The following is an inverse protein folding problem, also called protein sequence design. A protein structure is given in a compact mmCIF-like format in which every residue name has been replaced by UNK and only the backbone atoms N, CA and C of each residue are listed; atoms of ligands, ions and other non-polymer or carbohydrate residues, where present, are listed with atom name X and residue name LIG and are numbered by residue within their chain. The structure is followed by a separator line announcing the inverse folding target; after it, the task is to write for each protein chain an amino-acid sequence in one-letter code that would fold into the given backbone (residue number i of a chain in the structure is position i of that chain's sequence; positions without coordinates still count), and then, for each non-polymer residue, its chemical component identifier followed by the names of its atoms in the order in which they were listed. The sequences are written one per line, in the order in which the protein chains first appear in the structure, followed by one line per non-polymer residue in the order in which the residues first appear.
data_IF_939264165975
#
_entry.id   IF_939264165975
#
_cell.length_a   1.000
_cell.length_b   1.000
_cell.length_c   1.000
_cell.angle_alpha   90.00
_cell.angle_beta   90.00
_cell.angle_gamma   90.00
#
_symmetry.space_group_name_H-M   'P 1'
#
loop_
_entity.id
_entity.type
_entity.pdbx_description
1 polymer ?
#
# COMPACT_ATOMS: atom_id res chain seq x y z
N UNK A 1 -20.27 -16.54 -15.51
CA UNK A 1 -20.79 -16.26 -14.41
C UNK A 1 -21.11 -15.04 -13.67
N UNK A 2 -22.74 -14.23 -13.92
CA UNK A 2 -22.74 -13.04 -13.70
C UNK A 2 -22.65 -12.63 -12.44
N UNK A 3 -21.66 -12.36 -11.69
CA UNK A 3 -21.18 -11.79 -10.23
C UNK A 3 -21.10 -10.64 -10.27
N UNK A 4 -21.51 -9.53 -9.55
CA UNK A 4 -21.52 -8.01 -9.38
C UNK A 4 -19.26 -8.12 -8.87
N UNK A 5 -19.23 -8.78 -7.80
CA UNK A 5 -18.21 -8.36 -7.65
C UNK A 5 -17.26 -10.08 -7.50
N UNK A 6 -15.89 -9.91 -7.77
CA UNK A 6 -15.06 -11.15 -7.40
C UNK A 6 -13.95 -10.55 -6.80
N UNK A 7 -13.43 -11.76 -5.76
CA UNK A 7 -12.80 -11.93 -5.12
C UNK A 7 -10.92 -11.50 -5.83
N UNK A 8 -10.37 -10.83 -5.50
CA UNK A 8 -8.93 -11.48 -6.52
C UNK A 8 -7.83 -11.72 -5.67
N UNK A 9 -8.00 -13.32 -5.89
CA UNK A 9 -7.35 -14.30 -5.46
C UNK A 9 -5.93 -13.97 -5.50
N UNK A 10 -5.56 -13.60 -7.03
CA UNK A 10 -4.08 -13.19 -7.61
C UNK A 10 -3.75 -12.68 -6.86
N UNK A 11 -4.16 -11.05 -7.00
CA UNK A 11 -3.38 -10.25 -5.22
C UNK A 11 -3.53 -10.35 -4.19
N UNK A 12 -3.87 -11.09 -3.70
CA UNK A 12 -3.79 -11.85 -2.33
C UNK A 12 -2.61 -12.79 -2.01
N UNK A 13 -3.05 -13.70 -2.87
CA UNK A 13 -1.22 -14.29 -2.67
C UNK A 13 -0.41 -13.57 -3.41
N UNK A 14 -0.24 -12.62 -4.94
CA UNK A 14 1.13 -12.04 -5.06
C UNK A 14 1.06 -10.77 -4.05
N UNK A 15 0.12 -10.19 -3.50
CA UNK A 15 0.97 -9.39 -3.26
C UNK A 15 1.31 -9.48 -1.42
N UNK A 16 0.84 -11.25 -0.60
CA UNK A 16 1.00 -11.70 0.14
C UNK A 16 2.57 -12.37 0.36
N UNK A 17 2.98 -12.63 -0.94
CA UNK A 17 4.27 -13.14 -1.54
C UNK A 17 5.44 -11.79 -1.41
N UNK A 18 5.18 -10.76 -2.16
CA UNK A 18 6.01 -9.98 -2.33
C UNK A 18 6.29 -9.14 -0.93
N UNK A 19 5.55 -9.07 0.00
CA UNK A 19 5.56 -8.78 1.60
C UNK A 19 6.73 -9.42 2.25
N UNK A 20 6.55 -11.18 1.64
CA UNK A 20 7.45 -12.04 1.99
C UNK A 20 8.98 -12.12 1.39
N UNK A 21 9.03 -11.49 0.33
CA UNK A 21 10.20 -11.12 -0.67
C UNK A 21 11.27 -10.17 0.09
N UNK A 22 12.21 -10.64 0.53
CA UNK A 22 13.73 -9.73 1.26
C UNK A 22 13.78 -8.31 0.15
N UNK A 23 14.05 -7.32 1.02
CA UNK A 23 14.12 -5.96 0.05
C UNK A 23 15.43 -6.05 -0.98
N UNK A 24 16.28 -6.80 -1.29
CA UNK A 24 17.33 -7.33 -1.70
C UNK A 24 16.91 -7.78 -3.13
N UNK A 25 15.40 -8.97 -2.64
CA UNK A 25 14.85 -10.14 -4.14
C UNK A 25 13.94 -9.26 -4.88
N UNK A 26 13.19 -8.54 -3.75
CA UNK A 26 12.21 -7.60 -4.65
C UNK A 26 12.17 -6.73 -5.98
N UNK A 27 13.36 -6.45 -6.42
CA UNK A 27 13.55 -5.48 -7.71
C UNK A 27 13.53 -7.10 -9.04
N UNK A 28 13.86 -8.43 -8.69
CA UNK A 28 13.13 -9.54 -9.39
C UNK A 28 11.74 -9.36 -9.85
N UNK A 29 10.84 -9.68 -8.15
CA UNK A 29 9.87 -9.39 -8.26
C UNK A 29 8.78 -8.34 -8.11
N UNK A 30 9.25 -7.36 -8.51
CA UNK A 30 8.07 -6.49 -8.30
C UNK A 30 6.68 -6.65 -9.77
N UNK A 31 7.05 -6.61 -10.92
CA UNK A 31 6.70 -6.55 -12.06
C UNK A 31 5.66 -7.88 -12.21
N UNK A 32 5.73 -9.47 -11.70
CA UNK A 32 4.96 -10.34 -11.72
C UNK A 32 3.80 -10.15 -10.76
N UNK A 33 4.16 -9.28 -9.29
CA UNK A 33 3.17 -9.47 -8.49
C UNK A 33 2.57 -7.47 -8.47
N UNK A 34 3.05 -6.80 -9.13
CA UNK A 34 2.36 -5.27 -8.92
C UNK A 34 1.81 -4.88 -10.35
N UNK A 35 2.45 -5.23 -11.64
CA UNK A 35 2.19 -4.94 -12.55
C UNK A 35 1.15 -5.94 -13.30
N UNK A 36 1.23 -7.09 -13.07
CA UNK A 36 0.05 -8.08 -13.89
C UNK A 36 -1.68 -7.73 -12.83
N UNK A 37 -1.02 -7.31 -11.55
CA UNK A 37 -2.56 -6.79 -10.87
C UNK A 37 -2.86 -5.73 -11.49
N UNK A 38 -2.23 -4.55 -11.79
CA UNK A 38 -2.72 -3.22 -12.73
C UNK A 38 -3.35 -3.84 -14.03
N UNK A 39 -2.21 -4.64 -14.71
CA UNK A 39 -3.15 -4.57 -15.87
C UNK A 39 -4.53 -5.88 -15.73
N UNK A 40 -4.37 -6.57 -15.22
CA UNK A 40 -5.79 -7.38 -14.94
C UNK A 40 -7.09 -6.58 -14.74
N UNK A 41 -6.83 -5.72 -13.57
CA UNK A 41 -7.36 -5.04 -13.14
C UNK A 41 -8.27 -3.40 -14.56
N UNK A 42 -7.21 -3.23 -15.41
CA UNK A 42 -7.27 -2.41 -16.97
C UNK A 42 -8.17 -2.55 -17.36
N UNK A 43 -7.48 -4.38 -18.44
CA UNK A 43 -8.07 -5.02 -19.14
C UNK A 43 -9.44 -5.76 -19.17
N UNK A 44 -9.49 -6.33 -17.75
CA UNK A 44 -10.47 -6.97 -17.43
C UNK A 44 -12.04 -6.90 -17.32
N UNK A 45 -13.07 -7.51 -17.65
CA UNK A 45 -14.35 -6.89 -17.49
C UNK A 45 -14.52 -7.01 -15.98
N UNK A 46 -13.97 -7.74 -15.55
CA UNK A 46 -14.44 -8.57 -13.54
C UNK A 46 -14.15 -7.34 -12.79
N UNK A 47 -14.91 -7.14 -12.07
CA UNK A 47 -15.59 -5.90 -11.06
C UNK A 47 -14.53 -6.37 -9.99
N UNK A 48 -13.36 -6.68 -10.09
CA UNK A 48 -12.20 -7.25 -8.60
C UNK A 48 -12.75 -6.24 -7.03
N UNK A 49 -12.75 -6.89 -6.29
CA UNK A 49 -12.30 -6.42 -4.86
C UNK A 49 -10.71 -7.01 -4.27
N UNK A 50 -10.18 -6.36 -4.16
CA UNK A 50 -8.75 -6.57 -2.94
C UNK A 50 -8.86 -7.32 -1.75
N UNK A 51 -8.80 -8.22 -1.45
CA UNK A 51 -9.10 -8.91 -0.07
C UNK A 51 -7.49 -9.97 0.45
N UNK A 52 -8.07 -9.73 1.79
CA UNK A 52 -6.92 -10.17 3.05
C UNK A 52 -8.05 -10.74 3.74
N UNK A 53 -7.73 -12.27 3.81
CA UNK A 53 -8.86 -13.01 3.85
C UNK A 53 -8.59 -13.92 5.89
N UNK A 54 -9.52 -14.78 5.99
CA UNK A 54 -9.23 -15.68 7.20
C UNK A 54 -8.55 -16.70 6.82
N UNK A 55 -9.00 -17.27 5.32
CA UNK A 55 -8.12 -18.15 5.04
C UNK A 55 -6.41 -17.73 4.30
N UNK A 56 -6.06 -16.81 3.89
CA UNK A 56 -4.81 -16.01 4.06
C UNK A 56 -3.93 -16.19 4.79
N UNK A 57 -4.52 -16.10 6.24
CA UNK A 57 -4.03 -16.26 7.45
C UNK A 57 -3.78 -17.57 8.46
N UNK A 58 -4.72 -18.90 7.91
CA UNK A 58 -5.18 -19.66 8.37
C UNK A 58 -3.48 -20.32 8.26
N UNK A 59 -3.26 -21.03 8.74
CA UNK A 59 -1.85 -21.98 8.91
C UNK A 59 -1.83 -23.18 10.02
N UNK A 60 -3.65 -23.77 10.07
CA UNK A 60 -3.38 -24.61 11.33
C UNK A 60 -2.49 -24.42 12.45
N UNK A 61 -2.59 -25.64 13.65
CA UNK A 61 -1.76 -25.57 14.98
C UNK A 61 0.30 -24.96 14.61
N UNK A 62 0.44 -25.47 14.07
CA UNK A 62 2.00 -25.62 13.69
C UNK A 62 2.49 -24.51 13.34
N UNK A 63 1.86 -23.86 12.18
CA UNK A 63 2.58 -22.72 11.57
C UNK A 63 2.18 -21.47 11.72
N UNK A 64 2.36 -19.80 11.22
CA UNK A 64 1.85 -18.71 11.52
C UNK A 64 2.28 -18.51 10.45
N UNK A 65 3.49 -18.47 9.36
CA UNK A 65 3.79 -17.72 8.10
C UNK A 65 2.80 -16.97 7.37
N UNK A 66 1.85 -17.42 7.43
CA UNK A 66 0.83 -16.82 7.02
C UNK A 66 0.11 -15.33 7.38
N UNK A 67 0.17 -15.25 8.46
CA UNK A 67 -0.46 -14.66 9.74
C UNK A 67 0.56 -13.29 9.53
N UNK A 68 -0.13 -12.47 8.92
CA UNK A 68 0.61 -10.82 7.98
C UNK A 68 1.68 -10.18 9.11
N UNK A 69 1.72 -10.23 9.77
CA UNK A 69 2.65 -10.10 10.83
C UNK A 69 4.51 -10.49 10.59
N UNK A 70 3.70 -11.67 10.32
CA UNK A 70 5.24 -13.19 9.86
C UNK A 70 5.70 -12.89 8.19
N UNK A 71 4.71 -12.69 7.67
CA UNK A 71 4.67 -12.41 6.29
C UNK A 71 5.94 -11.29 6.26
N UNK A 72 6.02 -10.30 6.72
CA UNK A 72 6.90 -8.89 6.82
C UNK A 72 8.36 -9.90 7.82
N UNK A 73 8.69 -11.15 7.97
CA UNK A 73 9.23 -11.30 9.25
C UNK A 73 11.34 -11.18 8.71
N UNK A 74 11.12 -10.55 7.30
CA UNK A 74 12.68 -10.58 6.76
C UNK A 74 13.37 -9.03 7.71
N UNK A 75 11.78 -8.17 7.54
CA UNK A 75 12.66 -6.38 8.14
C UNK A 75 13.57 -6.37 9.45
N UNK A 76 14.93 -5.55 9.36
CA UNK A 76 15.32 -5.57 10.76
C UNK A 76 14.97 -5.49 11.57
N UNK A 77 14.33 -4.79 12.28
CA UNK A 77 13.68 -4.16 13.19
C UNK A 77 12.47 -4.12 13.28
N UNK A 78 11.67 -3.94 13.90
CA UNK A 78 9.84 -3.76 13.86
C UNK A 78 9.06 -2.15 13.60
N UNK A 79 10.18 -1.37 13.51
CA UNK A 79 9.80 -0.12 12.28
C UNK A 79 9.71 -0.32 11.38
N UNK A 80 10.76 -0.73 10.70
CA UNK A 80 10.43 -1.57 9.30
C UNK A 80 9.67 -2.29 8.83
N UNK A 81 9.08 -3.35 10.16
CA UNK A 81 7.90 -4.77 9.43
C UNK A 81 6.59 -3.83 9.76
N UNK A 82 6.60 -2.37 10.61
CA UNK A 82 5.20 -1.78 10.29
C UNK A 82 5.01 -0.90 9.52
N UNK A 83 6.00 -0.68 8.94
CA UNK A 83 6.31 0.79 7.53
C UNK A 83 5.42 -0.29 6.14
N UNK A 84 6.59 -1.32 6.32
CA UNK A 84 6.33 -2.55 5.39
C UNK A 84 4.56 -2.84 5.02
N UNK A 85 4.33 -3.40 6.11
CA UNK A 85 2.77 -3.37 7.04
C UNK A 85 1.93 -2.14 6.34
N UNK A 86 2.34 -1.22 6.90
CA UNK A 86 1.43 0.35 6.22
C UNK A 86 1.51 0.41 4.79
N UNK A 87 2.81 -0.06 4.20
CA UNK A 87 2.77 0.30 2.89
C UNK A 87 2.05 -0.64 2.03
N UNK A 88 1.81 -1.85 2.52
CA UNK A 88 0.86 -3.40 2.24
C UNK A 88 -0.42 -2.97 1.71
N UNK A 89 -1.04 -2.53 3.35
CA UNK A 89 -2.42 -2.02 3.32
C UNK A 89 -2.97 -0.65 2.12
N UNK A 90 -1.97 0.20 2.48
CA UNK A 90 -1.98 1.00 1.14
C UNK A 90 -1.75 0.80 -0.06
N UNK A 91 -1.11 -0.41 -0.43
CA UNK A 91 -1.14 -1.19 -1.74
C UNK A 91 -2.40 -1.69 -2.23
N UNK A 92 -3.09 -2.59 -1.07
CA UNK A 92 -4.39 -2.81 -0.78
C UNK A 92 -5.70 -2.03 -0.89
N UNK A 93 -5.65 -0.82 -0.64
CA UNK A 93 -6.66 0.24 -0.63
C UNK A 93 -6.33 1.32 -2.31
N UNK A 94 -5.32 1.25 -2.26
CA UNK A 94 -4.90 2.06 -3.71
C UNK A 94 -4.65 1.67 -5.04
N UNK A 95 -4.86 -0.29 -4.68
CA UNK A 95 -5.22 -0.75 -6.08
C UNK A 95 -6.29 -0.83 -6.90
N UNK A 96 -6.10 -1.11 -8.05
CA UNK A 96 -7.38 -1.52 -8.79
C UNK A 96 -8.23 -2.16 -8.97
N UNK A 97 -9.48 -1.55 -7.92
CA UNK A 97 -10.55 -2.69 -6.97
C UNK A 97 -11.54 -1.84 -7.14
N UNK A 98 -13.06 -2.32 -6.69
CA UNK A 98 -14.14 -1.94 -6.69
C UNK A 98 -14.89 -2.18 -4.98
N UNK A 99 -13.76 -2.53 -4.03
CA UNK A 99 -13.67 -2.19 -2.68
C UNK A 99 -12.63 -3.18 -2.11
N UNK A 100 -11.84 -3.02 -0.99
CA UNK A 100 -11.49 -3.92 -0.36
C UNK A 100 -11.84 -4.64 1.05
N UNK A 101 -11.77 -5.69 1.09
CA UNK A 101 -11.71 -6.65 2.38
C UNK A 101 -10.55 -6.75 3.18
N UNK A 102 -10.82 -6.64 4.66
CA UNK A 102 -9.45 -6.94 5.65
C UNK A 102 -9.93 -7.96 6.50
N UNK A 103 -8.94 -8.93 6.91
CA UNK A 103 -10.24 -9.65 7.94
C UNK A 103 -10.21 -9.03 9.56
N UNK A 104 -10.93 -9.46 10.35
CA UNK A 104 -10.91 -8.60 11.87
C UNK A 104 -9.33 -9.56 11.79
N UNK A 105 -8.71 -9.09 13.12
CA UNK A 105 -7.40 -8.93 13.34
C UNK A 105 -5.88 -8.80 12.71
N UNK A 106 -6.47 -8.59 11.51
CA UNK A 106 -5.42 -8.23 10.84
C UNK A 106 -5.55 -6.67 10.39
N UNK A 107 -6.18 -5.98 10.92
CA UNK A 107 -6.05 -4.41 10.69
C UNK A 107 -5.83 -3.98 12.12
N UNK A 108 -5.47 -4.72 13.08
CA UNK A 108 -4.69 -4.83 14.12
C UNK A 108 -3.28 -5.16 14.47
N UNK A 109 -3.40 -5.89 12.97
CA UNK A 109 -1.91 -7.20 12.72
C UNK A 109 -1.33 -7.88 14.17
N UNK A 110 -2.72 -8.11 14.49
CA UNK A 110 -2.33 -9.77 15.86
C UNK A 110 -1.44 -10.36 15.31
N UNK A 111 -0.49 -11.00 16.14
CA UNK A 111 0.72 -11.98 15.53
C UNK A 111 -0.07 -13.25 15.64
N UNK A 112 -0.93 -13.78 16.30
CA UNK A 112 -1.59 -14.94 16.46
C UNK A 112 -2.18 -15.34 15.13
N UNK A 113 -2.23 -16.81 14.65
CA UNK A 113 -3.15 -17.27 13.24
C UNK A 113 -4.29 -17.31 14.00
N UNK A 114 -5.76 -16.98 13.11
CA UNK A 114 -6.85 -17.19 13.49
C UNK A 114 -7.29 -18.83 14.16
N UNK A 115 -6.83 -19.17 13.34
CA UNK A 115 -6.87 -20.74 13.26
C UNK A 115 -6.59 -20.86 15.33
N UNK A 116 -5.18 -20.59 15.35
CA UNK A 116 -4.82 -20.93 16.78
C UNK A 116 -6.00 -20.07 18.25
N UNK A 117 -6.52 -18.79 17.65
CA UNK A 117 -7.10 -18.43 18.67
C UNK A 117 -8.45 -19.38 18.50
N UNK A 118 -9.13 -18.97 17.22
CA UNK A 118 -10.42 -20.14 17.26
C UNK A 118 -10.52 -21.66 17.49
N UNK A 119 -9.34 -22.68 17.63
CA UNK A 119 -9.14 -23.56 17.49
C UNK A 119 -8.53 -24.61 18.58
N UNK A 120 -7.43 -23.37 18.85
CA UNK A 120 -6.40 -24.13 19.74
C UNK A 120 -6.33 -23.52 21.30
N UNK A 121 -7.68 -23.21 21.48
CA UNK A 121 -8.01 -22.42 23.16
C UNK A 121 -7.45 -21.28 23.50
N UNK A 122 -6.85 -20.31 22.43
CA UNK A 122 -6.14 -19.31 22.72
C UNK A 122 -6.92 -18.25 23.32
N UNK A 123 -6.15 -17.20 23.59
CA UNK A 123 -6.85 -16.02 23.57
C UNK A 123 -7.74 -15.24 22.72
N UNK A 124 -8.72 -14.68 22.51
CA UNK A 124 -9.43 -14.04 21.67
C UNK A 124 -8.61 -12.47 21.14
N UNK A 125 -8.81 -12.11 20.01
CA UNK A 125 -8.29 -11.15 19.21
C UNK A 125 -7.95 -9.88 20.62
N UNK A 126 -6.63 -9.29 20.82
CA UNK A 126 -6.47 -8.66 21.64
C UNK A 126 -6.03 -7.09 21.17
N UNK A 127 -7.79 -6.73 21.74
CA UNK A 127 -7.90 -5.27 21.23
C UNK A 127 -7.03 -3.84 22.15
N UNK A 128 -6.35 -4.48 22.88
CA UNK A 128 -5.87 -3.84 23.78
C UNK A 128 -4.36 -3.02 22.94
N UNK A 129 -4.37 -3.61 21.83
CA UNK A 129 -3.09 -3.33 20.97
C UNK A 129 -3.65 -2.29 19.83
N UNK A 130 -4.93 -1.30 19.59
CA UNK A 130 -5.32 -0.72 19.09
C UNK A 130 -5.02 0.87 20.04
N UNK A 131 -5.30 0.68 21.22
CA UNK A 131 -5.98 1.44 22.45
C UNK A 131 -4.04 2.11 22.99
N UNK A 132 -3.28 1.38 23.12
CA UNK A 132 -2.13 1.70 23.30
C UNK A 132 -1.22 1.81 22.29
N UNK A 133 -0.67 2.80 22.82
CA UNK A 133 0.46 3.64 21.55
C UNK A 133 1.48 3.07 20.89
N UNK A 134 0.96 1.87 20.35
CA UNK A 134 2.07 1.24 19.71
C UNK A 134 1.83 0.93 17.86
N UNK A 135 2.64 0.34 17.38
CA UNK A 135 2.51 0.21 15.87
C UNK A 135 1.17 -0.02 15.18
N UNK A 136 0.33 -1.28 15.99
CA UNK A 136 -0.91 -2.07 15.94
C UNK A 136 -1.71 -0.71 15.60
N UNK A 137 -2.61 -0.23 16.87
CA UNK A 137 -3.38 1.17 16.88
C UNK A 137 -2.58 2.03 15.71
N UNK A 138 -1.26 2.28 15.36
CA UNK A 138 -1.41 3.09 14.26
C UNK A 138 -1.43 2.33 12.72
N UNK A 139 -1.55 1.29 12.58
CA UNK A 139 -1.89 0.57 11.38
C UNK A 139 -3.34 0.57 11.05
N UNK A 140 -4.29 0.68 11.91
CA UNK A 140 -5.81 0.91 11.99
C UNK A 140 -5.92 2.57 11.95
N UNK A 141 -5.04 3.35 11.99
CA UNK A 141 -5.54 4.91 11.98
C UNK A 141 -4.60 5.01 10.70
N UNK A 142 -4.19 4.10 10.07
CA UNK A 142 -3.30 4.08 8.31
C UNK A 142 -4.48 3.95 7.36
N UNK A 143 -5.02 2.42 7.67
CA UNK A 143 -6.39 1.72 6.87
C UNK A 143 -7.54 3.01 6.60
N UNK A 144 -7.58 3.80 7.90
CA UNK A 144 -9.01 4.21 7.62
C UNK A 144 -8.82 5.31 6.10
N UNK A 145 -7.90 6.25 6.06
CA UNK A 145 -7.71 7.35 5.21
C UNK A 145 -7.19 7.19 3.85
N UNK A 146 -7.47 6.21 2.97
CA UNK A 146 -6.94 6.11 1.43
C UNK A 146 -8.24 6.25 0.70
N UNK A 147 -7.76 6.31 -0.87
CA UNK A 147 -8.39 6.14 -2.10
C UNK A 147 -7.79 6.31 -3.64
N UNK A 148 -7.59 5.36 -4.01
CA UNK A 148 -6.42 5.94 -4.90
C UNK A 148 -6.34 4.95 -6.55
N UNK A 149 -5.84 5.07 -7.70
CA UNK A 149 -6.08 4.01 -9.07
C UNK A 149 -4.74 4.92 -10.12
N UNK A 150 -3.85 4.63 -10.16
CA UNK A 150 -3.22 4.10 -12.07
C UNK A 150 -1.86 5.20 -13.01
N UNK A 151 -0.64 4.69 -13.33
CA UNK A 151 0.04 4.04 -13.84
C UNK A 151 1.30 4.85 -13.49
N UNK A 152 2.81 4.68 -13.15
CA UNK A 152 3.77 3.10 -13.71
C UNK A 152 4.97 3.12 -13.02
N UNK A 153 6.48 2.60 -13.00
CA UNK A 153 7.53 2.19 -11.74
C UNK A 153 8.99 2.04 -12.26
N UNK A 154 9.67 2.85 -11.70
CA UNK A 154 11.00 2.39 -11.55
C UNK A 154 11.79 2.31 -9.96
N UNK A 155 12.98 1.84 -9.72
CA UNK A 155 13.60 1.30 -8.47
C UNK A 155 12.86 1.03 -7.27
N UNK A 156 11.45 0.07 -7.67
CA UNK A 156 11.03 -0.47 -6.43
C UNK A 156 10.42 1.09 -6.07
N UNK A 157 10.28 2.17 -6.67
CA UNK A 157 9.03 3.18 -6.55
C UNK A 157 8.26 3.37 -7.31
N UNK A 158 6.65 3.37 -7.22
CA UNK A 158 5.73 2.75 -7.92
C UNK A 158 4.54 4.24 -8.13
N UNK A 159 4.66 4.75 -9.15
CA UNK A 159 3.81 5.83 -9.01
C UNK A 159 2.61 6.11 -9.63
N UNK A 160 1.59 6.59 -9.32
CA UNK A 160 0.26 5.84 -10.22
C UNK A 160 -0.71 6.78 -10.15
N UNK A 161 -1.62 7.43 -10.99
CA UNK A 161 -2.45 8.59 -10.75
C UNK A 161 -4.15 7.62 -10.81
N UNK A 162 -4.85 8.26 -9.78
CA UNK A 162 -6.56 8.34 -10.26
C UNK A 162 -7.34 8.95 -11.66
N UNK A 163 -8.35 8.72 -11.77
CA UNK A 163 -9.06 9.15 -12.39
C UNK A 163 -9.67 10.49 -11.51
N UNK A 164 -10.20 11.38 -12.34
CA UNK A 164 -10.50 12.93 -12.01
C UNK A 164 -11.82 13.03 -11.26
N UNK A 165 -12.63 13.93 -10.32
CA UNK A 165 -13.33 14.14 -9.89
C UNK A 165 -13.24 15.80 -9.27
N UNK A 166 -14.60 16.25 -10.01
CA UNK A 166 -14.44 18.22 -9.72
C UNK A 166 -13.34 18.46 -9.77
N UNK A 167 -12.61 18.22 -11.11
CA UNK A 167 -11.14 18.71 -11.01
C UNK A 167 -10.24 18.51 -10.56
N UNK A 168 -10.43 17.89 -8.81
CA UNK A 168 -9.34 16.92 -8.39
C UNK A 168 -8.98 15.68 -8.64
N UNK A 169 -7.44 15.87 -9.20
CA UNK A 169 -6.72 14.06 -9.43
C UNK A 169 -5.84 13.62 -8.13
N UNK A 170 -5.78 12.25 -8.24
CA UNK A 170 -5.26 11.82 -6.92
C UNK A 170 -3.80 11.26 -7.61
N UNK A 171 -2.53 11.39 -6.99
CA UNK A 171 -1.41 10.48 -7.31
C UNK A 171 -0.77 9.43 -6.43
N UNK A 172 -0.80 8.27 -6.12
CA UNK A 172 0.22 7.37 -5.89
C UNK A 172 1.70 7.48 -5.90
N UNK A 173 2.13 7.28 -4.59
CA UNK A 173 3.38 6.97 -4.24
C UNK A 173 4.08 5.85 -3.80
N UNK A 174 4.55 4.63 -4.03
CA UNK A 174 4.81 3.91 -3.34
C UNK A 174 6.22 3.50 -3.59
N UNK A 175 7.05 3.22 -2.41
CA UNK A 175 8.52 3.31 -2.54
C UNK A 175 8.51 1.95 -1.63
N UNK A 176 8.69 0.92 -2.10
CA UNK A 176 8.80 -0.88 -1.66
C UNK A 176 10.52 -1.29 -1.15
N UNK A 177 10.94 -0.30 -1.30
CA UNK A 177 12.60 -0.27 -0.79
C UNK A 177 13.01 0.18 0.44
N UNK A 178 13.92 -0.49 1.15
CA UNK A 178 14.35 0.02 2.01
C UNK A 178 15.13 1.60 2.33
N UNK A 179 15.24 2.08 1.35
CA UNK A 179 15.97 3.23 1.10
C UNK A 179 15.20 4.52 0.92
N UNK A 180 15.92 5.51 1.31
CA UNK A 180 14.81 6.60 1.59
C UNK A 180 15.94 7.90 0.54
N UNK A 181 14.72 8.45 -0.44
CA UNK A 181 15.38 9.62 -1.35
C UNK A 181 14.97 11.04 -0.60
N UNK A 182 15.87 11.90 -0.03
CA UNK A 182 15.52 12.97 0.01
C UNK A 182 14.76 13.91 -1.24
N UNK A 183 15.50 13.62 -2.22
CA UNK A 183 14.70 14.19 -3.45
C UNK A 183 14.70 12.62 -4.43
N UNK A 184 13.94 13.01 -5.18
CA UNK A 184 13.42 11.38 -6.17
C UNK A 184 12.63 12.58 -7.44
N UNK A 185 12.87 12.07 -8.80
CA UNK A 185 12.59 12.73 -9.95
C UNK A 185 11.35 11.57 -10.38
N UNK A 186 9.86 12.10 -10.58
CA UNK A 186 8.96 11.06 -11.33
C UNK A 186 8.83 11.72 -12.37
N UNK A 187 8.87 10.71 -13.48
CA UNK A 187 8.47 11.40 -14.86
C UNK A 187 7.29 10.94 -15.14
N UNK A 188 6.88 12.01 -15.77
CA UNK A 188 5.36 12.39 -16.01
C UNK A 188 4.74 12.09 -17.40
N UNK A 189 3.57 10.89 -17.18
CA UNK A 189 3.34 10.72 -19.16
C UNK A 189 3.21 11.69 -19.74
N UNK A 190 4.09 11.62 -20.64
CA UNK A 190 3.49 13.18 -21.87
C UNK A 190 2.64 12.79 -22.86
N UNK A 191 1.81 11.80 -22.85
CA UNK A 191 0.46 11.02 -23.93
C UNK A 191 -0.49 11.65 -22.96
N UNK A 192 -0.69 11.65 -21.33
CA UNK A 192 -1.73 12.23 -20.61
C UNK A 192 -2.01 13.81 -20.88
N UNK A 193 -2.87 14.16 -21.45
CA UNK A 193 -3.14 15.72 -21.52
C UNK A 193 -3.47 16.36 -19.75
N UNK A 194 -4.23 15.39 -19.12
CA UNK A 194 -3.94 16.32 -17.69
C UNK A 194 -3.12 16.58 -16.67
N UNK A 195 -2.06 15.92 -17.57
CA UNK A 195 -0.43 16.90 -16.80
C UNK A 195 -0.01 17.79 -17.19
N UNK A 196 -0.46 18.19 -18.01
CA UNK A 196 -0.64 19.61 -18.48
C UNK A 196 -1.78 20.88 -17.70
N UNK A 197 -2.69 20.15 -17.42
CA UNK A 197 -3.65 20.73 -17.11
C UNK A 197 -3.48 20.82 -15.11
N UNK A 198 -2.59 20.73 -14.43
CA UNK A 198 -2.21 20.31 -13.02
C UNK A 198 -1.90 21.37 -12.83
N UNK A 199 -2.30 22.48 -11.82
CA UNK A 199 -2.12 24.08 -11.23
C UNK A 199 -1.46 23.66 -10.18
N UNK A 200 -1.91 23.09 -9.37
CA UNK A 200 -1.35 22.81 -7.81
C UNK A 200 -1.29 21.60 -7.13
N UNK A 201 -0.53 20.66 -6.75
CA UNK A 201 0.27 19.92 -5.96
C UNK A 201 0.09 20.09 -4.77
N UNK A 202 -0.35 18.87 -4.04
CA UNK A 202 -0.39 18.81 -2.04
C UNK A 202 -0.29 17.62 -1.54
N UNK A 203 0.63 16.91 -0.80
CA UNK A 203 0.50 16.03 0.15
C UNK A 203 -0.64 15.80 0.79
N UNK A 204 -1.47 14.72 0.86
CA UNK A 204 -2.54 14.65 1.59
C UNK A 204 -2.41 13.37 2.70
N UNK A 205 -1.74 12.81 2.24
CA UNK A 205 -1.28 11.23 3.28
C UNK A 205 -0.01 11.06 2.73
N UNK A 206 0.44 10.19 3.92
CA UNK A 206 2.00 9.70 3.95
C UNK A 206 1.80 8.97 4.85
N UNK A 207 2.31 7.38 5.17
CA UNK A 207 2.21 6.25 5.78
C UNK A 207 3.49 6.57 6.98
N UNK A 208 4.81 7.30 6.41
CA UNK A 208 5.89 7.86 7.39
C UNK A 208 5.59 9.03 8.29
N UNK A 209 4.32 9.65 8.32
CA UNK A 209 4.33 10.61 9.27
C UNK A 209 3.88 10.01 10.73
N UNK A 210 4.47 10.88 11.94
CA UNK A 210 4.68 10.22 12.97
C UNK A 210 3.94 9.89 13.83
N UNK A 211 2.07 10.26 13.37
CA UNK A 211 0.45 9.81 13.82
C UNK A 211 0.36 8.52 14.06
N UNK A 212 1.33 7.42 12.90
CA UNK A 212 1.21 6.54 12.47
C UNK A 212 2.54 5.72 13.02
N UNK A 213 3.57 6.14 13.65
CA UNK A 213 5.07 5.29 14.13
C UNK A 213 5.73 5.72 13.86
N UNK A 214 6.29 6.70 12.48
CA UNK A 214 7.49 7.06 11.62
C UNK A 214 7.93 8.04 12.24
N UNK A 215 9.58 7.82 12.01
CA UNK A 215 10.15 9.85 12.21
C UNK A 215 9.43 10.67 11.44
N UNK A 216 8.57 10.47 11.12
CA UNK A 216 7.82 12.01 10.12
C UNK A 216 8.98 12.92 9.54
N UNK A 217 10.25 12.54 9.36
CA UNK A 217 11.35 13.04 8.91
C UNK A 217 10.61 13.64 7.39
N UNK A 218 10.18 13.14 6.36
CA UNK A 218 9.35 13.59 5.38
C UNK A 218 8.75 14.37 4.93
N UNK A 219 8.80 15.40 4.29
CA UNK A 219 7.68 16.87 4.68
C UNK A 219 7.47 17.09 3.10
N UNK A 220 6.77 16.98 1.93
CA UNK A 220 6.68 17.46 0.89
C UNK A 220 5.22 18.94 1.00
N UNK A 221 5.92 19.70 1.47
CA UNK A 221 5.75 20.80 1.57
C UNK A 221 5.33 22.27 0.65
N UNK A 222 6.04 21.65 -0.54
CA UNK A 222 6.04 22.44 -1.87
C UNK A 222 6.49 21.75 -2.72
N UNK A 223 5.52 21.20 -3.59
CA UNK A 223 5.80 20.24 -4.73
C UNK A 223 5.58 20.84 -6.05
N UNK A 224 6.74 20.77 -6.72
CA UNK A 224 6.84 21.39 -8.01
C UNK A 224 7.17 20.30 -9.38
N UNK A 225 5.82 21.00 -10.36
CA UNK A 225 6.17 20.37 -11.50
C UNK A 225 7.01 20.75 -12.14
N UNK A 226 8.10 20.21 -13.08
CA UNK A 226 9.10 20.35 -14.19
C UNK A 226 8.17 20.69 -15.47
N UNK A 227 7.28 21.37 -15.49
CA UNK A 227 6.79 21.40 -16.94
C UNK A 227 7.71 20.97 -18.63
N UNK A 228 8.87 21.72 -18.50
CA UNK A 228 9.90 21.74 -19.36
C UNK A 228 9.93 19.89 -19.91
N UNK A 229 10.48 19.12 -18.51
CA UNK A 229 11.24 17.87 -18.79
C UNK A 229 9.48 17.30 -18.56
N UNK A 230 8.69 17.30 -18.03
CA UNK A 230 7.13 16.70 -17.03
C UNK A 230 8.14 16.02 -16.23
N UNK A 231 8.36 16.30 -15.09
CA UNK A 231 8.91 15.74 -14.16
C UNK A 231 8.28 16.52 -12.66
N UNK A 232 7.65 15.49 -11.86
CA UNK A 232 7.66 15.98 -10.49
C UNK A 232 8.77 15.11 -9.58
N UNK A 233 9.20 16.15 -8.72
CA UNK A 233 10.22 16.20 -7.94
C UNK A 233 9.76 16.05 -6.49
N UNK A 234 9.93 14.90 -5.58
CA UNK A 234 9.35 14.70 -4.23
C UNK A 234 10.45 14.15 -3.59
N UNK A 235 10.17 14.24 -1.90
CA UNK A 235 10.74 13.31 -1.32
C UNK A 235 10.19 11.86 -0.75
N UNK A 236 10.68 11.13 -0.69
CA UNK A 236 10.21 9.82 -0.25
C UNK A 236 10.68 8.59 0.99
N UNK A 237 9.87 8.65 1.53
CA UNK A 237 10.73 8.06 2.71
C UNK A 237 10.75 6.48 2.61
N UNK A 238 11.38 5.57 3.18
CA UNK A 238 11.40 3.82 3.38
C UNK A 238 10.16 3.43 3.36
N UNK A 239 10.28 2.39 2.51
CA UNK A 239 9.37 1.14 2.57
C UNK A 239 7.50 2.10 2.84
N UNK A 240 7.43 2.98 2.23
CA UNK A 240 6.23 3.98 2.24
C UNK A 240 5.14 4.42 1.35
N UNK A 241 3.87 4.88 1.38
CA UNK A 241 3.37 5.38 0.40
C UNK A 241 2.83 7.06 0.70
N UNK A 242 3.23 7.57 -0.44
CA UNK A 242 2.47 9.12 -0.25
C UNK A 242 1.38 8.97 -1.14
N UNK A 243 0.79 10.32 -0.99
CA UNK A 243 -0.63 10.24 -1.91
C UNK A 243 -0.79 12.07 -1.20
N UNK A 244 -0.54 12.47 -3.06
CA UNK A 244 -0.56 13.94 -3.48
C UNK A 244 -2.41 14.28 -3.99
N UNK A 245 -2.88 15.34 -3.81
CA UNK A 245 -3.67 15.98 -4.21
C UNK A 245 -3.28 17.02 -5.43
N UNK A 246 -3.70 16.78 -6.65
CA UNK A 246 -3.45 17.63 -7.54
C UNK A 246 -4.69 18.50 -8.85
N UNK A 247 -4.30 19.72 -8.18
CA UNK A 247 -5.62 20.25 -8.76
C UNK A 247 -5.77 20.67 -9.83
N UNK A 248 -6.55 20.53 -11.00
CA UNK A 248 -6.49 20.66 -12.35
C UNK A 248 -7.27 21.99 -12.48
N UNK A 249 -7.09 22.47 -13.87
CA UNK A 249 -7.67 23.79 -14.71
C UNK A 249 -9.01 23.09 -15.64
#
# INVERSE_FOLDING_TARGET
MNFDLKWNFGWSNNARNFLRTSYDERPAHWKENFLDTLNYARWSEDKMICTVSHDDTETGPLNSRNVLLNCASHAPNEMDKFADLRNFFAWQICSPNRGYLIHMDDEIVEPMSWFQRCFCGKSSMNWSLSNSSTLHGQIQKCIQGYSLIYEYAQYLIIAYHRGISNNHRIAVIHNFSNHAYISYDIPLPKSDPNIKRIQYVKEIFNTNQLKYGESGTFHNEQIEINRNNMILTVALPPLSTIILDETLI
#
